data_IF_471208120081
#
_entry.id   IF_471208120081
#
_cell.length_a   1.000
_cell.length_b   1.000
_cell.length_c   1.000
_cell.angle_alpha   90.00
_cell.angle_beta   90.00
_cell.angle_gamma   90.00
#
_symmetry.space_group_name_H-M   'P 1'
#
loop_
_entity.id
_entity.type
_entity.pdbx_description
1 polymer ?
#
# COMPACT_ATOMS: atom_id res chain seq x y z
N UNK A 1 9.82 5.34 18.20
CA UNK A 1 9.95 6.56 16.76
C UNK A 1 9.82 7.92 17.31
N UNK A 2 9.86 8.89 16.71
CA UNK A 2 9.53 10.42 16.25
C UNK A 2 8.41 10.19 15.81
N UNK A 3 7.66 11.13 16.74
CA UNK A 3 5.90 11.19 16.05
C UNK A 3 5.93 11.49 14.53
N UNK A 4 6.88 12.36 14.15
CA UNK A 4 6.62 12.97 12.71
C UNK A 4 6.88 11.63 12.04
N UNK A 5 7.35 10.72 12.13
CA UNK A 5 7.09 9.42 11.57
C UNK A 5 6.14 8.69 11.93
N UNK A 6 5.15 9.00 12.76
CA UNK A 6 4.05 8.30 13.04
C UNK A 6 2.63 8.56 12.17
N UNK A 7 2.46 10.50 12.29
CA UNK A 7 1.64 10.45 12.67
C UNK A 7 1.18 11.43 10.93
N UNK A 8 0.21 11.79 10.21
CA UNK A 8 -0.04 12.24 9.28
C UNK A 8 0.05 14.06 9.56
N UNK A 9 0.75 14.74 9.11
CA UNK A 9 0.87 16.05 9.21
C UNK A 9 0.24 17.09 8.05
N UNK A 10 0.08 15.99 6.92
CA UNK A 10 -0.89 17.05 5.69
C UNK A 10 -0.13 18.49 5.56
N UNK A 11 1.31 18.07 5.44
CA UNK A 11 2.18 19.68 4.74
C UNK A 11 3.13 19.14 3.85
N UNK A 12 4.32 19.84 3.47
CA UNK A 12 5.24 20.18 2.84
C UNK A 12 6.55 19.23 3.80
N UNK A 13 6.08 18.08 4.46
CA UNK A 13 7.02 17.81 5.20
C UNK A 13 7.69 16.45 5.00
N UNK A 14 8.62 15.89 5.01
CA UNK A 14 9.55 14.96 4.72
C UNK A 14 10.21 14.42 5.68
N UNK A 15 10.34 13.21 6.21
CA UNK A 15 11.25 12.65 7.33
C UNK A 15 11.84 11.56 6.94
N UNK A 16 13.31 11.89 7.16
CA UNK A 16 14.25 10.84 6.92
C UNK A 16 15.23 10.02 8.00
N UNK A 17 15.15 8.71 7.96
CA UNK A 17 15.60 7.45 8.71
C UNK A 17 16.91 6.80 7.83
N UNK A 18 17.95 6.82 8.38
CA UNK A 18 19.14 5.92 7.56
C UNK A 18 19.30 4.72 8.91
N UNK A 19 19.07 3.87 8.07
CA UNK A 19 19.01 2.34 8.35
C UNK A 19 20.64 2.09 7.61
N UNK A 20 20.58 0.41 8.40
CA UNK A 20 22.03 -0.19 8.08
C UNK A 20 21.78 -1.29 7.18
N UNK A 21 20.46 -2.06 6.78
CA UNK A 21 20.29 -3.02 5.52
C UNK A 21 19.12 -2.91 5.14
N UNK A 22 18.75 -3.54 4.01
CA UNK A 22 17.80 -3.40 3.13
C UNK A 22 16.21 -4.25 4.04
N UNK A 23 16.89 -5.10 5.24
CA UNK A 23 15.52 -5.97 5.79
C UNK A 23 15.38 -4.70 7.28
N UNK A 24 16.30 -3.93 7.61
CA UNK A 24 15.94 -2.95 8.34
C UNK A 24 15.15 -1.59 7.99
N UNK A 25 15.01 -1.62 6.67
CA UNK A 25 14.31 -0.70 6.12
C UNK A 25 12.84 -1.08 5.54
N UNK A 26 12.83 -2.04 5.51
CA UNK A 26 11.18 -2.84 4.99
C UNK A 26 10.82 -2.74 6.68
N UNK A 27 11.39 -3.33 7.55
CA UNK A 27 10.69 -2.93 8.87
C UNK A 27 10.48 -1.89 10.02
N UNK A 28 11.03 -0.73 9.21
CA UNK A 28 10.99 0.77 9.46
C UNK A 28 9.91 1.30 9.05
N UNK A 29 9.60 1.17 7.28
CA UNK A 29 9.11 1.20 6.98
C UNK A 29 7.43 0.88 6.85
N UNK A 30 7.76 -0.64 7.53
CA UNK A 30 6.02 -1.35 7.75
C UNK A 30 5.72 -0.70 9.09
N UNK A 31 6.41 0.22 10.31
CA UNK A 31 6.45 0.43 11.42
C UNK A 31 5.32 1.88 11.46
N UNK A 32 4.56 1.21 11.08
CA UNK A 32 3.27 2.47 10.78
C UNK A 32 1.78 2.16 10.82
N UNK A 33 0.98 2.80 11.30
CA UNK A 33 -0.74 1.82 11.21
C UNK A 33 -1.10 2.63 9.27
N UNK A 34 -0.21 3.38 9.08
CA UNK A 34 -0.55 3.64 7.12
C UNK A 34 0.01 2.78 6.47
N UNK A 35 0.12 2.25 4.98
CA UNK A 35 0.17 1.40 4.06
C UNK A 35 -0.42 2.18 2.85
N UNK A 36 -0.55 3.68 2.34
CA UNK A 36 -1.09 3.50 0.68
C UNK A 36 -0.06 3.58 0.03
N UNK A 37 0.91 4.00 -0.22
CA UNK A 37 2.38 3.86 -1.01
C UNK A 37 3.42 3.67 -0.61
N UNK A 38 4.12 3.28 -1.88
CA UNK A 38 5.50 3.05 -1.31
C UNK A 38 6.34 2.81 -2.47
N UNK A 39 7.73 3.07 -2.26
CA UNK A 39 8.73 2.58 -3.59
C UNK A 39 9.82 2.33 -3.42
N UNK A 40 10.28 1.49 -3.82
CA UNK A 40 11.86 1.01 -3.32
C UNK A 40 12.86 1.27 -4.94
N UNK A 41 13.91 2.07 -4.61
CA UNK A 41 14.98 2.16 -5.87
C UNK A 41 15.67 1.47 -5.30
N UNK A 42 16.19 0.11 -6.13
CA UNK A 42 17.94 -0.30 -5.90
C UNK A 42 17.77 -0.98 -7.15
N UNK A 43 18.84 -1.45 -7.91
CA UNK A 43 19.08 -1.97 -8.63
C UNK A 43 19.45 -4.12 -8.57
N UNK A 44 19.34 -4.17 -7.05
CA UNK A 44 19.37 -5.65 -6.74
C UNK A 44 18.51 -6.04 -6.62
N UNK A 45 17.83 -7.22 -7.24
CA UNK A 45 16.71 -8.19 -7.75
C UNK A 45 16.07 -8.27 -6.67
N UNK A 46 16.97 -9.45 -5.56
CA UNK A 46 16.37 -9.37 -4.27
C UNK A 46 16.02 -8.60 -3.30
N UNK A 47 16.28 -7.56 -3.71
CA UNK A 47 15.45 -6.26 -2.97
C UNK A 47 14.05 -6.32 -2.96
N UNK A 48 13.58 -6.38 -4.97
CA UNK A 48 12.99 -6.34 -5.38
C UNK A 48 11.60 -7.36 -4.79
N UNK A 49 11.91 -8.51 -4.70
CA UNK A 49 11.47 -9.68 -4.33
C UNK A 49 10.99 -9.48 -2.70
N UNK A 50 11.35 -9.40 -2.00
CA UNK A 50 11.28 -8.77 -0.44
C UNK A 50 10.96 -7.45 -0.47
N UNK A 51 10.59 -6.89 -1.16
CA UNK A 51 9.76 -5.42 -0.77
C UNK A 51 8.41 -6.57 -1.34
N UNK A 52 8.05 -7.10 -2.13
CA UNK A 52 6.85 -7.46 -3.22
C UNK A 52 6.06 -8.06 -1.96
N UNK A 53 6.74 -8.98 -1.38
CA UNK A 53 6.40 -9.79 -0.34
C UNK A 53 6.32 -9.05 1.07
N UNK A 54 6.92 -8.21 1.51
CA UNK A 54 6.88 -7.87 2.98
C UNK A 54 6.65 -6.29 3.05
N UNK A 55 6.62 -5.55 2.02
CA UNK A 55 6.36 -4.07 1.92
C UNK A 55 4.79 -3.63 1.77
N UNK A 56 4.40 -3.57 3.51
CA UNK A 56 2.82 -3.13 3.82
C UNK A 56 2.37 -2.30 2.88
N UNK A 57 2.41 -1.61 1.88
CA UNK A 57 1.70 -0.91 1.10
C UNK A 57 1.01 -1.60 -0.42
N UNK A 58 -0.47 -0.91 -0.25
CA UNK A 58 -1.40 -1.05 -1.16
C UNK A 58 -0.95 -0.98 -2.40
N UNK A 59 -0.10 0.00 -2.77
CA UNK A 59 0.42 0.61 -4.10
C UNK A 59 2.19 0.45 -4.00
N UNK A 60 2.70 -0.67 -4.71
CA UNK A 60 3.97 -0.56 -4.21
C UNK A 60 4.92 -0.38 -6.11
N UNK A 61 5.73 0.63 -5.84
CA UNK A 61 6.45 0.96 -7.13
C UNK A 61 7.89 0.66 -6.85
N UNK A 62 7.95 0.40 -7.99
CA UNK A 62 10.05 -0.68 -8.06
C UNK A 62 10.39 0.53 -8.58
N UNK A 63 11.70 1.61 -8.69
CA UNK A 63 12.74 2.30 -9.69
C UNK A 63 11.62 3.31 -10.27
N UNK A 64 10.47 3.75 -9.19
CA UNK A 64 10.01 5.29 -9.95
C UNK A 64 9.08 5.79 -8.41
N UNK A 65 8.66 6.73 -9.05
CA UNK A 65 7.92 7.72 -7.96
C UNK A 65 6.38 7.01 -7.89
N UNK A 66 6.50 7.25 -6.51
CA UNK A 66 5.56 6.46 -5.31
C UNK A 66 3.38 7.10 -6.20
N UNK A 67 3.29 7.39 -7.38
CA UNK A 67 2.10 8.08 -7.26
C UNK A 67 1.59 7.33 -9.01
N UNK A 68 0.91 8.15 -9.48
CA UNK A 68 0.46 7.97 -10.97
C UNK A 68 -0.57 6.46 -10.91
N UNK A 69 -0.89 6.22 -10.06
CA UNK A 69 -2.24 5.07 -10.00
C UNK A 69 -3.70 5.57 -11.34
N UNK A 70 -3.37 4.45 -11.59
CA UNK A 70 -4.41 4.48 -12.99
C UNK A 70 -6.25 3.98 -12.98
N UNK A 71 -6.89 4.20 -13.41
CA UNK A 71 -8.24 3.69 -13.15
C UNK A 71 -8.10 2.95 -13.67
N UNK A 72 -8.46 1.17 -13.55
CA UNK A 72 -8.75 0.06 -14.59
C UNK A 72 -7.60 -0.40 -14.71
N UNK A 73 -5.88 -0.11 -14.95
CA UNK A 73 -4.86 -0.88 -14.93
C UNK A 73 -3.63 -0.31 -13.43
N UNK A 74 -3.79 0.63 -12.55
CA UNK A 74 -3.30 0.50 -11.42
C UNK A 74 -4.56 1.05 -10.39
N UNK A 75 -5.77 -0.02 -9.92
CA UNK A 75 -6.52 0.63 -8.86
C UNK A 75 -5.64 1.24 -7.61
N UNK A 76 -6.14 2.11 -7.24
CA UNK A 76 -5.60 2.50 -6.45
C UNK A 76 -6.25 2.42 -4.43
N UNK A 77 -5.41 2.00 -3.72
CA UNK A 77 -5.81 1.88 -2.14
C UNK A 77 -4.77 1.32 -1.44
N UNK A 78 -4.60 1.94 -0.20
CA UNK A 78 -3.97 1.26 0.94
C UNK A 78 -4.13 0.13 1.74
N UNK A 79 -3.12 -0.16 2.50
CA UNK A 79 -3.16 -1.23 3.66
C UNK A 79 -3.75 -0.62 4.88
N UNK A 80 -3.82 -1.45 5.69
CA UNK A 80 -4.01 -0.83 7.27
C UNK A 80 -4.70 0.38 7.74
N UNK A 81 -4.45 1.93 7.95
CA UNK A 81 -5.67 2.78 8.35
C UNK A 81 -5.50 3.77 6.97
N UNK A 82 -5.09 2.95 5.67
CA UNK A 82 -5.08 3.75 4.32
C UNK A 82 -5.69 3.15 3.63
N UNK A 83 -6.73 2.01 4.11
CA UNK A 83 -7.58 1.18 2.80
C UNK A 83 -8.40 0.26 3.56
N UNK A 84 -9.43 0.14 2.26
CA UNK A 84 -10.06 -1.20 2.43
C UNK A 84 -10.07 -2.33 1.62
N UNK A 85 -10.51 -3.24 1.52
CA UNK A 85 -10.19 -4.70 0.94
C UNK A 85 -10.10 -4.49 -0.49
N UNK A 86 -10.89 -3.54 -1.30
CA UNK A 86 -11.32 -3.25 -2.70
C UNK A 86 -10.72 -1.91 -3.03
N UNK A 87 -9.92 -2.16 -4.00
CA UNK A 87 -9.05 -0.84 -4.21
C UNK A 87 -10.34 -0.01 -5.12
N UNK A 88 -9.97 1.75 -5.43
CA UNK A 88 -10.85 2.30 -5.76
C UNK A 88 -10.07 2.73 -7.23
N UNK A 89 -11.14 2.45 -8.49
CA UNK A 89 -10.89 2.39 -9.80
C UNK A 89 -10.53 0.87 -10.24
N UNK A 90 -10.91 -0.38 -9.26
CA UNK A 90 -10.77 -1.66 -9.51
C UNK A 90 -12.47 -2.08 -9.75
N UNK A 91 -12.63 -2.87 -10.93
CA UNK A 91 -13.81 -4.25 -10.69
C UNK A 91 -14.78 -4.06 -9.87
N UNK A 92 -13.94 -4.75 -8.74
CA UNK A 92 -14.45 -5.20 -7.23
C UNK A 92 -14.83 -3.94 -6.43
N UNK A 93 -14.59 -2.84 -6.90
CA UNK A 93 -14.87 -2.17 -6.00
C UNK A 93 -16.46 -1.56 -5.88
N UNK A 94 -17.00 -1.94 -6.62
CA UNK A 94 -18.52 -2.38 -6.30
C UNK A 94 -19.03 -3.17 -5.88
N UNK A 95 -18.41 -4.39 -5.44
CA UNK A 95 -18.72 -5.50 -4.33
C UNK A 95 -18.77 -4.88 -2.95
N UNK A 96 -17.86 -3.80 -2.77
CA UNK A 96 -18.54 -2.79 -1.57
C UNK A 96 -19.86 -2.23 -0.93
N UNK A 97 -20.74 -2.43 -2.08
CA UNK A 97 -21.95 -1.89 -2.18
C UNK A 97 -23.13 -2.59 -2.20
N UNK A 98 -22.85 -3.94 -2.20
CA UNK A 98 -23.69 -5.14 -2.66
C UNK A 98 -23.71 -6.06 -1.71
N UNK A 99 -24.92 -6.85 -1.38
CA UNK A 99 -25.51 -7.68 -0.21
C UNK A 99 -25.43 -9.35 -1.24
N UNK A 100 -25.10 -10.35 -1.02
CA UNK A 100 -25.52 -11.33 -1.32
C UNK A 100 -26.62 -11.82 -1.19
N UNK A 101 -27.66 -12.03 -1.83
CA UNK A 101 -29.15 -12.99 -1.81
C UNK A 101 -28.96 -14.22 -2.55
N UNK A 102 -29.18 -15.07 -1.63
CA UNK A 102 -29.79 -16.26 -1.80
C UNK A 102 -30.85 -16.73 -2.05
N UNK A 103 -31.51 -17.39 -3.26
CA UNK A 103 -33.31 -17.54 -3.45
C UNK A 103 -33.31 -19.40 -3.88
N UNK A 104 -34.11 -20.07 -3.26
CA UNK A 104 -34.08 -21.56 -3.87
C UNK A 104 -35.70 -21.23 -3.73
N UNK A 105 -36.05 -22.31 -5.06
CA UNK A 105 -37.33 -22.73 -4.81
C UNK A 105 -37.81 -23.73 -5.50
N UNK A 106 -38.62 -24.81 -5.15
CA UNK A 106 -39.29 -25.82 -5.37
C UNK A 106 -39.98 -26.02 -5.93
N UNK A 107 -40.57 -26.78 -6.93
CA UNK A 107 -41.46 -27.08 -7.94
C UNK A 107 -42.15 -28.52 -7.94
#
# INVERSE_FOLDING_TARGET
ADRIMQEEIFGPVVGFIKVNSFDEAIDVANDTDYGLTGAVITNNREHWIKAVNEYDVGNLYLNRGCTAAVVGYHPFGGFKMSGTDAKTGSPDYLLNFLEQKVVSEMF
#
